data_IF_508049507436
#
_entry.id   IF_508049507436
#
_cell.length_a   1.000
_cell.length_b   1.000
_cell.length_c   1.000
_cell.angle_alpha   90.00
_cell.angle_beta   90.00
_cell.angle_gamma   90.00
#
_symmetry.space_group_name_H-M   'P 1'
#
loop_
_entity.id
_entity.type
_entity.pdbx_description
1 polymer ?
#
# COMPACT_ATOMS: atom_id res chain seq x y z
N UNK A 1 9.81 -40.04 -10.34
CA UNK A 1 10.42 -38.73 -9.01
C UNK A 1 10.73 -37.75 -9.73
N UNK A 2 11.54 -37.96 -11.50
CA UNK A 2 12.58 -36.92 -11.95
C UNK A 2 11.87 -36.13 -12.35
N UNK A 3 10.84 -36.98 -13.66
CA UNK A 3 9.85 -35.57 -14.72
C UNK A 3 8.64 -35.15 -13.57
N UNK A 4 8.40 -35.55 -12.85
CA UNK A 4 7.62 -34.76 -11.79
C UNK A 4 8.19 -33.53 -10.98
N UNK A 5 9.61 -33.36 -11.08
CA UNK A 5 10.14 -31.97 -10.63
C UNK A 5 10.75 -30.90 -11.65
N UNK A 6 10.64 -31.81 -13.14
CA UNK A 6 10.78 -30.75 -14.37
C UNK A 6 9.25 -30.31 -15.19
N UNK A 7 8.60 -30.99 -14.91
CA UNK A 7 6.93 -30.55 -15.22
C UNK A 7 5.83 -30.14 -14.40
N UNK A 8 5.74 -30.45 -13.46
CA UNK A 8 4.91 -30.66 -12.04
C UNK A 8 4.35 -31.86 -12.70
N UNK A 9 3.43 -31.83 -11.13
CA UNK A 9 2.59 -33.12 -10.87
C UNK A 9 1.06 -32.63 -11.46
N UNK A 10 0.58 -33.42 -12.15
CA UNK A 10 -0.62 -33.05 -12.81
C UNK A 10 -1.76 -33.22 -11.98
N UNK A 11 -1.11 -33.71 -10.70
CA UNK A 11 -2.27 -34.07 -9.54
C UNK A 11 -2.32 -32.77 -8.56
N UNK A 12 -1.12 -31.90 -8.80
CA UNK A 12 -1.18 -30.36 -7.98
C UNK A 12 -2.38 -29.44 -8.55
N UNK A 13 -3.57 -29.12 -7.17
CA UNK A 13 -4.30 -27.92 -7.49
C UNK A 13 -3.30 -27.02 -8.77
N UNK A 14 -3.96 -26.09 -9.94
CA UNK A 14 -3.20 -24.89 -10.29
C UNK A 14 -2.80 -23.76 -9.42
N UNK A 15 -1.72 -23.54 -9.46
CA UNK A 15 -0.96 -22.40 -8.92
C UNK A 15 -1.59 -21.08 -9.93
N UNK A 16 -2.64 -20.91 -9.35
CA UNK A 16 -3.18 -19.27 -9.56
C UNK A 16 -2.05 -18.40 -8.87
N UNK A 17 -1.15 -18.01 -10.00
CA UNK A 17 0.03 -16.51 -9.53
C UNK A 17 -1.42 -15.19 -9.33
N UNK A 18 -0.87 -14.77 -7.90
CA UNK A 18 -1.88 -13.43 -7.81
C UNK A 18 -1.21 -12.85 -9.45
N UNK A 19 -2.42 -12.11 -9.65
CA UNK A 19 -1.58 -10.75 -10.95
C UNK A 19 -1.50 -10.14 -9.88
N UNK A 20 -0.18 -9.26 -10.18
CA UNK A 20 0.24 -8.38 -9.47
C UNK A 20 -0.59 -7.38 -9.58
N UNK A 21 -1.33 -6.83 -8.00
CA UNK A 21 -2.41 -6.13 -7.59
C UNK A 21 -2.11 -4.39 -8.06
N UNK A 22 -1.00 -4.52 -8.54
CA UNK A 22 -0.44 -3.07 -9.51
C UNK A 22 -0.89 -3.27 -11.06
N UNK A 23 -2.02 -2.53 -11.23
CA UNK A 23 -2.34 -2.07 -12.97
C UNK A 23 -1.83 -1.41 -13.43
N UNK A 24 -0.29 -0.89 -12.46
CA UNK A 24 0.64 0.06 -13.07
C UNK A 24 1.32 -0.85 -14.11
N UNK A 25 1.14 -0.17 -15.73
CA UNK A 25 2.60 -0.52 -16.54
C UNK A 25 4.10 -0.40 -15.46
N UNK A 26 4.75 -1.41 -15.59
CA UNK A 26 6.42 -1.88 -14.63
C UNK A 26 7.53 -0.73 -15.22
N UNK A 27 8.41 -0.44 -15.07
CA UNK A 27 8.77 0.16 -15.98
C UNK A 27 9.36 -0.18 -17.47
N UNK A 28 9.52 0.35 -18.36
CA UNK A 28 9.74 -0.67 -19.90
C UNK A 28 10.96 -0.62 -20.00
N UNK A 29 11.50 -1.69 -20.88
CA UNK A 29 12.96 -1.69 -21.49
C UNK A 29 13.70 -0.89 -21.61
N UNK A 30 12.87 0.02 -22.41
CA UNK A 30 13.80 1.50 -22.53
C UNK A 30 13.82 2.23 -21.94
N UNK A 31 12.82 2.31 -20.56
CA UNK A 31 12.89 3.20 -19.45
C UNK A 31 14.29 2.51 -18.82
N UNK A 32 14.58 1.29 -18.22
CA UNK A 32 15.19 0.57 -17.75
C UNK A 32 16.81 0.75 -18.26
N UNK A 33 17.05 1.34 -19.64
CA UNK A 33 17.82 1.32 -20.33
C UNK A 33 18.80 3.10 -20.28
N UNK A 34 18.04 4.24 -19.74
CA UNK A 34 18.54 4.98 -19.39
C UNK A 34 18.56 5.62 -18.50
N UNK A 35 19.83 6.30 -17.24
CA UNK A 35 18.95 6.64 -16.33
C UNK A 35 18.28 7.90 -15.93
N UNK A 36 18.35 8.81 -16.99
CA UNK A 36 17.51 10.30 -17.43
C UNK A 36 15.86 9.51 -17.50
N UNK A 37 15.61 8.48 -18.19
CA UNK A 37 14.22 8.12 -18.00
C UNK A 37 13.91 7.14 -17.05
N UNK A 38 14.82 6.29 -16.54
CA UNK A 38 14.27 5.78 -15.70
C UNK A 38 13.84 6.44 -13.79
N UNK A 39 14.61 7.92 -13.76
CA UNK A 39 14.24 9.02 -13.02
C UNK A 39 13.01 9.52 -13.31
N UNK A 40 12.26 9.58 -14.44
CA UNK A 40 11.50 10.25 -15.22
C UNK A 40 10.10 9.00 -14.54
N UNK A 41 10.46 8.02 -14.79
CA UNK A 41 9.40 6.54 -14.41
C UNK A 41 9.26 6.59 -12.83
N UNK A 42 10.67 6.60 -11.91
CA UNK A 42 10.65 7.02 -10.76
C UNK A 42 9.36 7.83 -10.04
N UNK A 43 9.44 8.88 -10.78
CA UNK A 43 8.66 10.41 -10.19
C UNK A 43 7.37 10.22 -10.72
N UNK A 44 6.80 9.56 -11.63
CA UNK A 44 5.65 8.95 -11.70
C UNK A 44 5.00 8.08 -11.01
N UNK A 45 5.75 7.01 -10.77
CA UNK A 45 5.50 5.84 -9.37
C UNK A 45 4.82 6.35 -8.86
N UNK A 46 5.76 7.88 -7.66
CA UNK A 46 5.54 8.17 -6.54
C UNK A 46 4.57 9.16 -6.57
N UNK A 47 4.52 10.18 -7.43
CA UNK A 47 3.15 10.56 -7.77
C UNK A 47 1.83 9.46 -7.93
N UNK A 48 1.76 8.59 -8.12
CA UNK A 48 0.89 7.65 -8.21
C UNK A 48 0.85 7.16 -7.00
N UNK A 49 1.72 6.79 -6.40
CA UNK A 49 1.80 5.79 -4.80
C UNK A 49 0.81 7.30 -3.68
N UNK A 50 1.31 8.63 -3.72
CA UNK A 50 0.94 9.21 -3.21
C UNK A 50 -0.53 9.53 -3.47
N UNK A 51 -1.58 9.80 -4.74
CA UNK A 51 -2.23 10.03 -4.98
C UNK A 51 -3.73 8.89 -4.38
N UNK A 52 -2.79 7.52 -4.49
CA UNK A 52 -3.55 6.29 -4.24
C UNK A 52 -3.61 6.57 -2.64
N UNK A 53 -2.69 6.53 -1.78
CA UNK A 53 -2.77 7.06 -0.43
C UNK A 53 -3.28 7.75 0.10
N UNK A 54 -3.77 8.97 -0.67
CA UNK A 54 -4.52 10.13 -0.15
C UNK A 54 -5.72 9.75 -0.33
N UNK A 55 -6.59 9.11 -1.81
CA UNK A 55 -7.81 8.51 -1.80
C UNK A 55 -8.37 8.01 -0.80
N UNK A 56 -7.57 6.66 -0.55
CA UNK A 56 -7.55 5.66 0.19
C UNK A 56 -8.02 6.35 2.11
N UNK A 57 -7.01 7.54 1.99
CA UNK A 57 -6.99 7.84 3.55
C UNK A 57 -8.38 8.81 3.64
N UNK A 58 -8.57 9.40 2.61
CA UNK A 58 -9.59 10.59 2.27
C UNK A 58 -10.98 9.25 2.55
N UNK A 59 -11.30 8.32 2.01
CA UNK A 59 -12.39 7.12 1.94
C UNK A 59 -12.62 6.74 3.83
N UNK A 60 -11.03 6.29 4.04
CA UNK A 60 -10.87 5.18 5.31
C UNK A 60 -10.86 5.78 6.36
N UNK A 61 -10.43 7.09 6.63
CA UNK A 61 -10.19 7.50 7.77
C UNK A 61 -11.68 8.44 8.97
N UNK A 62 -12.60 8.68 7.88
CA UNK A 62 -14.05 8.95 8.25
C UNK A 62 -14.36 7.37 9.46
N UNK A 63 -14.08 6.41 8.69
CA UNK A 63 -14.60 5.01 9.04
C UNK A 63 -14.01 4.49 10.27
N UNK A 64 -12.54 4.96 10.24
CA UNK A 64 -11.75 4.52 11.43
C UNK A 64 -12.21 5.62 12.62
N UNK A 65 -12.41 7.14 12.65
CA UNK A 65 -12.96 7.89 13.36
C UNK A 65 -14.33 7.37 13.77
N UNK A 66 -15.27 7.01 13.25
CA UNK A 66 -16.66 6.46 13.77
C UNK A 66 -16.66 5.34 14.40
N UNK A 67 -15.80 4.51 13.82
CA UNK A 67 -14.93 2.74 14.84
C UNK A 67 -14.82 3.07 16.15
N UNK A 68 -14.01 4.50 15.74
CA UNK A 68 -13.39 4.90 17.42
C UNK A 68 -14.27 5.42 18.53
N UNK A 69 -15.18 5.87 18.41
CA UNK A 69 -16.28 6.71 18.97
C UNK A 69 -17.42 5.37 19.28
N UNK A 70 -17.36 4.41 18.46
CA UNK A 70 -18.44 3.34 18.52
C UNK A 70 -17.51 2.37 19.86
N UNK A 71 -16.58 2.24 19.95
CA UNK A 71 -15.79 1.47 20.59
C UNK A 71 -15.45 2.10 22.10
N UNK A 72 -15.74 3.25 21.98
CA UNK A 72 -15.85 4.59 23.49
C UNK A 72 -17.13 4.54 24.02
N UNK A 73 -18.32 4.20 22.88
CA UNK A 73 -19.39 4.05 23.62
C UNK A 73 -19.67 2.96 23.68
N UNK A 74 -18.69 1.54 23.42
CA UNK A 74 -19.70 0.65 23.90
C UNK A 74 -18.26 -0.03 25.32
N UNK A 75 -17.77 0.85 26.40
CA UNK A 75 -16.74 1.10 26.96
C UNK A 75 -15.54 -0.02 27.08
N UNK A 76 -14.99 -0.26 25.31
CA UNK A 76 -13.37 -0.62 24.73
C UNK A 76 -12.82 -0.27 25.65
N UNK A 77 -11.09 -0.92 26.16
CA UNK A 77 -10.27 -0.19 27.27
C UNK A 77 -9.42 0.63 26.87
N UNK A 78 -9.24 1.68 28.08
CA UNK A 78 -8.42 2.77 27.16
C UNK A 78 -7.69 2.74 26.79
N UNK A 79 -6.73 2.11 27.03
CA UNK A 79 -5.28 1.50 26.04
C UNK A 79 -5.64 0.90 24.95
N UNK A 80 -6.57 0.84 23.98
CA UNK A 80 -6.69 0.34 22.69
C UNK A 80 -7.71 1.29 22.20
N UNK A 81 -8.34 1.82 22.84
CA UNK A 81 -8.94 3.58 22.45
C UNK A 81 -7.80 5.12 22.15
N UNK A 82 -6.54 4.45 23.29
CA UNK A 82 -5.38 5.37 23.10
C UNK A 82 -4.24 5.18 21.92
N UNK A 83 -4.32 3.47 21.48
CA UNK A 83 -3.72 3.11 20.70
C UNK A 83 -4.50 3.41 19.30
N UNK A 84 -5.78 3.38 19.18
CA UNK A 84 -6.72 3.89 17.39
C UNK A 84 -6.28 5.22 17.21
N UNK A 85 -6.39 6.33 18.69
CA UNK A 85 -6.04 7.61 18.24
C UNK A 85 -4.93 7.92 17.86
N UNK A 86 -4.04 7.29 18.68
CA UNK A 86 -2.58 7.66 18.08
C UNK A 86 -2.66 6.73 16.44
N UNK A 87 -2.86 5.39 16.04
CA UNK A 87 -2.84 5.42 14.42
C UNK A 87 -3.36 6.38 13.93
N UNK A 88 -4.59 6.71 14.20
CA UNK A 88 -5.72 7.89 13.55
C UNK A 88 -4.55 9.48 13.23
N UNK A 89 -3.84 9.62 14.50
CA UNK A 89 -3.39 10.57 13.92
C UNK A 89 -2.09 10.79 13.28
N UNK A 90 -1.19 9.58 13.34
CA UNK A 90 -0.23 9.53 12.14
C UNK A 90 -0.45 9.34 10.97
N UNK A 91 -2.03 8.45 10.53
CA UNK A 91 -2.44 8.59 9.44
C UNK A 91 -2.99 10.07 8.83
N UNK A 92 -3.17 10.53 9.65
CA UNK A 92 -3.63 12.22 9.69
C UNK A 92 -2.44 12.79 9.57
N UNK A 93 -1.86 12.71 9.28
CA UNK A 93 -0.26 13.70 9.80
C UNK A 93 0.57 13.25 8.62
N UNK A 94 0.93 12.05 7.96
CA UNK A 94 0.67 11.64 6.72
C UNK A 94 0.16 12.16 6.06
N UNK A 95 -1.51 11.89 5.64
CA UNK A 95 -2.24 12.79 5.00
C UNK A 95 -1.89 14.35 4.82
N UNK A 96 -1.43 14.88 5.33
CA UNK A 96 -1.15 16.38 5.46
C UNK A 96 0.50 16.75 4.88
N UNK A 97 1.67 15.69 5.34
CA UNK A 97 2.49 15.85 4.86
C UNK A 97 2.66 15.17 3.02
N UNK A 98 2.03 14.57 2.60
CA UNK A 98 1.75 14.05 1.59
C UNK A 98 1.08 15.22 0.88
N UNK A 99 -0.35 15.83 1.51
CA UNK A 99 -0.88 16.91 -0.29
C UNK A 99 0.75 18.23 0.69
N UNK A 100 1.39 17.98 1.31
CA UNK A 100 2.55 19.44 1.19
C UNK A 100 3.35 19.27 -0.07
N UNK A 101 3.48 17.96 -0.39
CA UNK A 101 4.36 17.31 -1.42
C UNK A 101 5.85 16.49 -0.89
N UNK A 102 6.01 16.00 0.33
CA UNK A 102 6.34 15.53 0.82
C UNK A 102 6.26 13.94 0.55
N UNK A 103 7.26 13.41 0.37
CA UNK A 103 7.74 11.95 -0.36
C UNK A 103 7.14 10.61 0.20
N UNK A 104 6.04 9.52 -0.29
CA UNK A 104 5.71 8.56 0.71
C UNK A 104 7.42 8.22 1.24
N UNK A 105 6.76 7.78 2.24
CA UNK A 105 8.14 6.57 3.30
C UNK A 105 8.29 5.61 2.56
N UNK A 106 9.84 5.44 1.81
CA UNK A 106 10.13 3.76 1.23
C UNK A 106 10.15 2.73 2.62
N UNK A 107 9.37 1.84 2.65
CA UNK A 107 10.10 0.66 3.55
C UNK A 107 11.09 0.38 3.49
N UNK A 108 11.89 0.92 4.46
CA UNK A 108 13.16 0.11 4.15
C UNK A 108 13.22 -0.83 4.80
N UNK A 109 13.14 -2.05 4.62
CA UNK A 109 12.99 -3.53 5.37
C UNK A 109 14.39 -3.83 5.90
#
# INVERSE_FOLDING_TARGET
>A
MAEAREHGDDRAPPIERPVPESQAPGATAWELSDPVRYREYELRGQRRLRQEYLMAAEQELPKWKALLDRARASGAPPAVIAEAQDKIRRLEARQTALRNGEPPETRTE
#
